data_IF_174742365047
#
_entry.id   IF_174742365047
#
_cell.length_a   1.000
_cell.length_b   1.000
_cell.length_c   1.000
_cell.angle_alpha   90.00
_cell.angle_beta   90.00
_cell.angle_gamma   90.00
#
_symmetry.space_group_name_H-M   'P 1'
#
loop_
_entity.id
_entity.type
_entity.pdbx_description
1 polymer ?
#
# COMPACT_ATOMS: atom_id res chain seq x y z
N UNK A 1 -11.63 -10.25 -4.86
CA UNK A 1 -12.45 -10.11 -3.68
C UNK A 1 -13.56 -10.42 -3.66
N UNK A 2 -14.27 -9.93 -2.56
CA UNK A 2 -15.61 -10.01 -2.62
C UNK A 2 -16.11 -8.97 -2.65
N UNK A 3 -17.25 -8.21 -3.58
CA UNK A 3 -17.80 -7.00 -3.42
C UNK A 3 -18.17 -6.38 -2.26
N UNK A 4 -19.33 -7.64 -1.99
CA UNK A 4 -20.11 -6.81 -0.68
C UNK A 4 -19.01 -6.39 0.95
N UNK A 5 -18.26 -7.39 0.83
CA UNK A 5 -17.98 -7.55 2.23
C UNK A 5 -16.09 -7.03 2.13
N UNK A 6 -15.87 -7.09 1.19
CA UNK A 6 -14.84 -6.40 0.76
C UNK A 6 -13.75 -7.29 1.06
N UNK A 7 -14.12 -8.44 1.60
CA UNK A 7 -12.99 -9.37 1.29
C UNK A 7 -11.99 -10.25 0.33
N UNK A 8 -10.31 -10.30 1.04
CA UNK A 8 -9.64 -10.51 -0.06
C UNK A 8 -10.14 -12.45 0.03
N UNK A 9 -9.97 -12.56 -1.40
CA UNK A 9 -10.04 -13.99 -1.42
C UNK A 9 -8.77 -14.64 -2.08
N UNK A 10 -7.95 -14.02 -2.38
CA UNK A 10 -7.03 -14.15 -3.06
C UNK A 10 -6.35 -13.27 -3.81
N UNK A 11 -4.43 -13.45 -4.11
CA UNK A 11 -3.49 -12.61 -4.44
C UNK A 11 -2.65 -13.57 -5.57
N UNK A 12 -2.34 -13.09 -6.20
CA UNK A 12 -1.43 -13.76 -7.35
C UNK A 12 -0.53 -12.30 -7.92
N UNK A 13 0.54 -12.68 -7.75
CA UNK A 13 1.60 -12.23 -8.41
C UNK A 13 1.64 -12.63 -9.98
N UNK A 14 0.85 -11.47 -10.88
CA UNK A 14 1.48 -11.72 -12.25
C UNK A 14 2.77 -11.08 -12.82
N UNK A 15 3.54 -12.02 -13.29
CA UNK A 15 4.59 -10.74 -14.09
C UNK A 15 4.36 -10.93 -15.32
N UNK A 16 4.80 -9.36 -16.04
CA UNK A 16 4.57 -9.17 -17.30
C UNK A 16 5.01 -9.97 -18.38
N UNK A 17 4.15 -10.46 -19.29
CA UNK A 17 4.72 -11.73 -20.50
C UNK A 17 4.74 -13.05 -20.23
N UNK A 18 4.93 -12.84 -18.89
CA UNK A 18 5.16 -15.23 -18.31
C UNK A 18 4.03 -15.50 -18.85
N UNK A 19 2.62 -15.14 -18.88
CA UNK A 19 1.23 -15.30 -18.74
C UNK A 19 -0.13 -14.72 -19.24
N UNK A 20 -0.47 -15.57 -19.65
CA UNK A 20 -1.80 -15.06 -20.29
C UNK A 20 -3.29 -15.22 -19.48
N UNK A 21 -2.83 -16.39 -18.67
CA UNK A 21 -4.07 -17.02 -17.81
C UNK A 21 -3.78 -17.23 -16.82
N UNK A 22 -4.85 -16.50 -15.33
CA UNK A 22 -4.57 -17.02 -14.39
C UNK A 22 -5.54 -18.03 -14.16
N UNK A 23 -4.85 -19.15 -13.19
CA UNK A 23 -5.66 -19.91 -13.39
C UNK A 23 -6.03 -20.19 -11.76
N UNK A 24 -7.47 -20.25 -11.22
CA UNK A 24 -7.94 -20.11 -9.68
C UNK A 24 -8.55 -21.46 -9.40
N UNK A 25 -8.71 -21.68 -7.80
CA UNK A 25 -9.77 -22.27 -7.31
C UNK A 25 -11.27 -22.30 -7.10
N UNK A 26 -12.17 -23.12 -7.88
CA UNK A 26 -12.87 -23.15 -7.53
C UNK A 26 -13.71 -22.82 -6.89
N UNK A 27 -12.98 -22.85 -5.60
CA UNK A 27 -13.18 -22.62 -4.02
C UNK A 27 -13.96 -21.53 -4.27
N UNK A 28 -13.08 -20.53 -4.86
CA UNK A 28 -13.20 -19.18 -4.50
C UNK A 28 -14.57 -18.27 -4.64
N UNK A 29 -15.31 -19.29 -5.19
CA UNK A 29 -16.50 -19.24 -6.29
C UNK A 29 -17.73 -20.30 -5.45
N UNK A 30 -17.41 -20.90 -4.49
CA UNK A 30 -18.11 -21.51 -3.50
C UNK A 30 -19.05 -20.53 -2.37
N UNK A 31 -20.14 -20.92 -2.57
CA UNK A 31 -20.91 -19.90 -1.50
C UNK A 31 -20.82 -18.51 -1.38
N UNK A 32 -20.72 -17.38 -2.61
CA UNK A 32 -20.32 -16.43 -2.59
C UNK A 32 -21.20 -16.16 -4.34
N UNK A 33 -21.72 -14.97 -4.25
CA UNK A 33 -22.75 -14.30 -5.27
C UNK A 33 -21.96 -14.06 -6.18
N UNK A 34 -21.03 -13.18 -5.65
CA UNK A 34 -19.93 -12.33 -6.70
C UNK A 34 -18.55 -12.20 -5.89
N UNK A 35 -17.58 -12.34 -7.04
CA UNK A 35 -16.30 -12.11 -7.23
C UNK A 35 -15.96 -11.37 -8.22
N UNK A 36 -15.28 -9.80 -7.60
CA UNK A 36 -14.25 -8.97 -8.45
C UNK A 36 -13.12 -9.48 -8.44
N UNK A 37 -12.65 -9.54 -9.99
CA UNK A 37 -11.08 -9.40 -10.42
C UNK A 37 -10.70 -7.70 -10.33
N UNK A 38 -9.71 -8.15 -10.00
CA UNK A 38 -9.18 -6.19 -9.79
C UNK A 38 -7.55 -6.51 -10.03
N UNK A 39 -6.88 -5.72 -11.28
CA UNK A 39 -5.53 -5.70 -11.86
C UNK A 39 -5.34 -4.32 -11.59
N UNK A 40 -6.01 -2.96 -11.01
CA UNK A 40 -5.76 -1.90 -11.29
C UNK A 40 -5.07 -1.24 -10.18
N UNK A 41 -5.03 -2.56 -8.68
CA UNK A 41 -5.04 -1.65 -7.75
C UNK A 41 -3.17 -1.81 -7.46
N UNK A 42 -3.13 -0.80 -6.60
CA UNK A 42 -1.25 -0.67 -5.94
C UNK A 42 -2.04 -0.70 -4.40
N UNK A 43 -0.53 -1.69 -3.72
CA UNK A 43 -0.15 -2.32 -2.48
C UNK A 43 0.17 -0.76 -2.03
N UNK A 44 -0.20 0.02 -1.04
CA UNK A 44 0.56 0.67 -0.07
C UNK A 44 1.24 0.06 0.83
N UNK A 45 0.86 -1.44 1.08
CA UNK A 45 1.46 -1.89 2.35
C UNK A 45 1.54 -1.51 3.74
N UNK A 46 0.46 -0.74 4.02
CA UNK A 46 0.12 -0.24 4.89
C UNK A 46 -1.41 -1.68 5.45
N UNK A 47 -1.11 -2.19 7.13
CA UNK A 47 -1.72 -3.07 7.28
C UNK A 47 -2.17 -2.70 8.41
N UNK A 48 -3.68 -2.84 8.88
CA UNK A 48 -4.21 -2.88 10.34
C UNK A 48 -4.32 -4.41 10.57
N UNK A 49 -3.68 -4.84 11.89
CA UNK A 49 -3.53 -6.15 12.18
C UNK A 49 -4.43 -6.38 13.48
N UNK A 50 -5.39 -7.10 13.80
CA UNK A 50 -5.74 -8.16 14.78
C UNK A 50 -4.57 -8.08 16.42
N UNK A 51 -4.54 -8.27 17.68
CA UNK A 51 -3.81 -9.18 18.41
C UNK A 51 -2.88 -10.56 17.59
N UNK A 52 -4.42 -11.80 17.03
CA UNK A 52 -3.96 -12.57 16.49
C UNK A 52 -2.91 -12.64 15.80
N UNK A 53 -3.08 -11.68 14.84
CA UNK A 53 -1.75 -11.91 13.90
C UNK A 53 -0.64 -11.91 14.43
N UNK A 54 -0.28 -11.48 15.58
CA UNK A 54 1.34 -11.42 16.54
C UNK A 54 1.40 -13.37 16.66
N UNK A 55 0.16 -14.06 17.40
CA UNK A 55 0.12 -15.05 17.36
C UNK A 55 0.23 -16.30 16.05
N UNK A 56 -0.19 -15.97 15.17
CA UNK A 56 0.08 -16.64 14.04
C UNK A 56 1.22 -16.80 13.41
N UNK A 57 1.70 -15.59 13.16
CA UNK A 57 3.69 -15.56 13.39
C UNK A 57 4.21 -16.04 14.29
N UNK A 58 4.14 -15.85 15.08
CA UNK A 58 4.48 -16.93 16.35
C UNK A 58 4.73 -18.44 16.16
N UNK A 59 3.37 -18.90 16.07
CA UNK A 59 2.95 -20.53 15.84
C UNK A 59 3.65 -20.74 14.22
N UNK A 60 3.58 -20.08 13.32
CA UNK A 60 4.40 -20.42 11.43
C UNK A 60 5.32 -19.94 11.78
N UNK A 61 7.10 -20.67 12.00
CA UNK A 61 7.99 -20.13 12.07
C UNK A 61 8.67 -19.59 10.75
N UNK A 62 7.84 -20.43 9.39
CA UNK A 62 8.14 -19.55 7.83
C UNK A 62 7.40 -18.40 7.72
N UNK A 63 6.62 -17.57 8.24
CA UNK A 63 6.11 -16.38 7.84
C UNK A 63 7.25 -15.76 8.09
N UNK A 64 8.41 -15.17 6.81
CA UNK A 64 9.07 -14.11 7.27
C UNK A 64 9.04 -12.77 6.40
N UNK A 65 7.64 -12.40 5.66
CA UNK A 65 6.97 -11.43 5.08
C UNK A 65 5.70 -11.65 5.25
N UNK A 66 4.86 -10.72 5.40
CA UNK A 66 3.43 -10.15 5.37
C UNK A 66 2.85 -10.88 4.35
N UNK A 67 3.31 -10.11 3.24
CA UNK A 67 2.55 -10.40 1.67
C UNK A 67 2.52 -11.88 1.34
N UNK A 68 4.21 -12.15 1.23
CA UNK A 68 4.29 -13.32 0.73
C UNK A 68 4.16 -14.60 1.23
N UNK A 69 4.50 -14.27 2.52
CA UNK A 69 3.72 -15.74 3.48
C UNK A 69 2.69 -16.04 4.41
N UNK A 70 2.51 -14.46 4.94
CA UNK A 70 1.27 -14.84 6.15
C UNK A 70 0.04 -14.43 5.34
N UNK A 71 -0.18 -13.24 3.94
CA UNK A 71 -1.46 -13.12 3.03
C UNK A 71 -1.64 -14.54 2.38
N UNK A 72 -0.44 -15.06 2.09
CA UNK A 72 -1.11 -16.35 1.35
C UNK A 72 -1.54 -17.60 2.00
N UNK A 73 -0.71 -17.70 2.84
CA UNK A 73 -0.70 -18.85 4.01
C UNK A 73 -2.36 -18.54 4.44
N UNK A 74 -2.61 -17.67 4.98
CA UNK A 74 -3.99 -17.50 5.81
C UNK A 74 -5.19 -17.58 4.61
N UNK A 75 -4.91 -17.03 3.69
CA UNK A 75 -5.28 -17.45 2.41
C UNK A 75 -5.81 -18.45 1.83
N UNK A 76 -4.82 -19.38 2.12
CA UNK A 76 -4.46 -21.25 1.90
C UNK A 76 -5.13 -21.59 2.79
N UNK A 77 -5.37 -21.31 4.69
CA UNK A 77 -6.05 -22.13 5.06
C UNK A 77 -7.36 -21.10 5.93
N UNK A 78 -7.97 -20.82 4.79
CA UNK A 78 -9.40 -20.38 4.97
C UNK A 78 -10.53 -20.97 6.41
N UNK A 79 -10.52 -21.91 6.08
CA UNK A 79 -10.97 -23.26 7.10
C UNK A 79 -10.92 -22.50 8.56
N UNK A 80 -9.41 -22.36 8.63
CA UNK A 80 -9.08 -21.70 10.12
C UNK A 80 -9.80 -20.66 10.62
N UNK A 81 -10.64 -19.83 9.86
CA UNK A 81 -11.53 -18.93 10.55
C UNK A 81 -11.19 -17.75 9.91
N UNK A 82 -10.25 -17.49 9.26
CA UNK A 82 -9.20 -16.29 9.57
C UNK A 82 -9.85 -15.33 8.49
N UNK A 83 -9.59 -13.71 8.30
CA UNK A 83 -10.27 -13.66 7.02
C UNK A 83 -9.56 -11.99 7.10
N UNK A 84 -9.09 -11.85 6.04
CA UNK A 84 -8.02 -10.29 5.54
C UNK A 84 -9.12 -9.79 4.74
N UNK A 85 -9.05 -8.81 4.85
CA UNK A 85 -10.29 -6.87 4.26
C UNK A 85 -9.11 -6.31 3.68
N UNK A 86 -9.79 -5.71 2.34
CA UNK A 86 -9.43 -4.88 1.66
C UNK A 86 -9.92 -3.69 1.93
N UNK A 87 -9.44 -2.43 2.21
CA UNK A 87 -10.11 -1.12 2.33
C UNK A 87 -8.99 -0.14 0.72
N UNK A 88 -9.97 0.28 0.04
CA UNK A 88 -9.51 0.71 -1.30
C UNK A 88 -9.58 2.27 -0.57
N UNK A 89 -8.36 2.81 -0.99
CA UNK A 89 -8.42 4.75 -1.45
C UNK A 89 -9.37 5.01 -2.64
N UNK A 90 -9.89 6.31 -2.00
CA UNK A 90 -10.87 6.80 -3.32
C UNK A 90 -10.62 8.45 -3.38
N UNK A 91 -9.19 8.75 -3.72
CA UNK A 91 -9.00 10.32 -3.98
C UNK A 91 -7.77 10.56 -2.87
N UNK A 92 -7.54 9.54 -2.00
CA UNK A 92 -5.96 9.79 -1.42
C UNK A 92 -5.04 9.29 -1.91
N UNK A 93 -3.89 9.13 -0.98
CA UNK A 93 -2.61 9.19 -1.87
C UNK A 93 -2.02 7.92 -1.00
N UNK A 94 -1.42 6.83 -1.31
CA UNK A 94 -0.81 5.41 -0.34
C UNK A 94 -0.18 4.97 -1.35
N UNK A 95 1.47 5.28 -1.12
CA UNK A 95 2.08 4.22 -1.41
C UNK A 95 3.93 4.56 -0.76
N UNK A 96 3.97 3.14 -0.74
CA UNK A 96 5.48 2.87 -0.21
C UNK A 96 6.72 3.13 -1.25
N UNK A 97 7.77 4.20 -0.74
CA UNK A 97 8.96 3.92 -1.05
C UNK A 97 9.85 2.91 -0.92
N UNK A 98 10.00 1.78 -1.46
CA UNK A 98 11.48 0.51 -1.01
C UNK A 98 12.02 0.20 -2.55
N UNK A 99 12.51 1.29 -3.50
CA UNK A 99 13.34 1.12 -4.55
C UNK A 99 13.57 2.53 -5.06
N UNK A 100 14.55 3.00 -5.64
CA UNK A 100 15.28 4.10 -5.99
C UNK A 100 13.84 4.53 -7.42
N UNK A 101 13.43 3.70 -7.97
CA UNK A 101 11.97 4.16 -9.18
C UNK A 101 11.28 4.60 -8.19
N UNK A 102 10.38 3.85 -7.09
CA UNK A 102 9.68 4.56 -6.41
C UNK A 102 10.00 6.23 -5.46
N UNK A 103 10.94 6.06 -4.94
CA UNK A 103 11.67 7.66 -4.67
C UNK A 103 11.58 8.47 -5.77
N UNK A 104 11.93 7.96 -6.61
CA UNK A 104 11.79 8.83 -8.04
C UNK A 104 10.19 9.17 -8.06
N UNK A 105 9.42 8.54 -8.16
CA UNK A 105 8.20 8.74 -8.48
C UNK A 105 7.37 9.83 -7.20
N UNK A 106 7.86 9.09 -6.25
CA UNK A 106 6.96 9.77 -4.75
C UNK A 106 7.67 10.95 -4.88
N UNK A 107 8.44 11.25 -5.06
CA UNK A 107 9.32 12.52 -4.84
C UNK A 107 8.29 13.37 -5.81
N UNK A 108 8.43 13.06 -7.19
CA UNK A 108 7.66 13.92 -8.08
C UNK A 108 5.92 14.28 -7.85
N UNK A 109 5.77 13.21 -6.93
CA UNK A 109 4.45 13.12 -6.51
C UNK A 109 4.49 14.60 -5.45
N UNK A 110 4.96 14.11 -4.52
CA UNK A 110 5.56 15.00 -3.38
C UNK A 110 5.57 16.66 -3.68
N UNK A 111 6.69 16.80 -4.87
CA UNK A 111 6.50 18.23 -5.43
C UNK A 111 5.71 19.15 -5.84
N UNK A 112 4.51 17.76 -7.33
CA UNK A 112 3.30 18.02 -7.47
C UNK A 112 2.66 18.08 -7.03
N UNK A 113 2.27 18.35 -5.18
CA UNK A 113 1.32 18.13 -4.14
C UNK A 113 0.09 17.34 -4.39
N UNK A 114 0.37 16.10 -4.73
CA UNK A 114 -0.37 14.95 -4.54
C UNK A 114 -0.82 14.39 -3.24
N UNK A 115 0.13 14.50 -2.08
CA UNK A 115 0.55 14.55 -0.64
C UNK A 115 0.07 15.79 -0.01
N UNK A 116 -0.83 16.71 -0.81
CA UNK A 116 -1.13 18.14 0.64
C UNK A 116 -2.19 17.43 1.46
N UNK A 117 -1.74 17.52 2.88
CA UNK A 117 -1.38 18.86 3.13
C UNK A 117 0.80 18.59 3.54
N UNK A 118 0.75 17.61 3.03
CA UNK A 118 2.75 17.07 2.97
C UNK A 118 3.69 17.41 1.44
N UNK A 119 3.27 18.51 1.90
CA UNK A 119 4.13 19.80 0.68
C UNK A 119 5.04 20.52 1.15
N UNK A 120 6.19 20.73 0.58
CA UNK A 120 7.51 21.34 0.95
C UNK A 120 6.79 22.67 1.69
N UNK A 121 5.82 23.74 0.81
CA UNK A 121 5.74 24.50 1.44
C UNK A 121 4.56 24.85 2.69
N UNK A 122 4.00 23.80 2.73
CA UNK A 122 3.71 23.49 3.74
C UNK A 122 4.76 23.90 5.39
N UNK A 123 5.65 23.92 5.42
CA UNK A 123 6.59 24.07 6.21
C UNK A 123 6.22 23.23 7.76
N UNK A 124 5.69 21.92 7.23
CA UNK A 124 5.56 21.12 9.08
C UNK A 124 6.33 20.24 9.37
N UNK A 125 7.51 19.98 8.18
CA UNK A 125 8.65 19.14 9.23
C UNK A 125 9.92 20.36 9.88
N UNK A 126 9.51 20.31 11.03
CA UNK A 126 10.58 21.11 12.04
C UNK A 126 11.18 20.32 12.67
N UNK A 127 12.53 20.70 12.35
CA UNK A 127 13.30 19.72 12.78
C UNK A 127 13.77 20.29 14.52
N UNK A 128 13.81 19.37 15.51
CA UNK A 128 14.40 20.20 17.19
C UNK A 128 15.58 21.13 17.22
N UNK A 129 16.50 20.70 16.33
CA UNK A 129 17.76 21.30 16.45
C UNK A 129 18.28 22.47 15.57
N UNK A 130 16.87 22.96 14.79
CA UNK A 130 17.36 24.49 14.83
C UNK A 130 16.69 24.37 13.04
N UNK A 131 16.49 23.31 12.19
CA UNK A 131 16.42 23.72 10.93
C UNK A 131 14.41 23.89 11.04
N UNK A 132 14.52 24.83 10.30
CA UNK A 132 12.83 25.66 10.17
C UNK A 132 13.35 25.72 8.87
N UNK A 133 12.41 24.80 8.07
CA UNK A 133 11.96 25.37 6.21
C UNK A 133 11.11 26.62 6.47
N UNK A 134 11.30 26.97 5.14
CA UNK A 134 10.68 28.68 4.96
C UNK A 134 10.56 28.37 3.51
N UNK A 135 10.04 27.21 2.71
CA UNK A 135 9.76 27.33 1.54
C UNK A 135 8.57 28.23 1.23
N UNK A 136 8.58 28.24 -0.07
CA UNK A 136 7.31 28.79 -0.83
C UNK A 136 6.98 28.71 -1.97
N UNK A 137 5.74 27.97 -2.44
CA UNK A 137 5.25 27.25 -3.83
C UNK A 137 5.00 28.70 -5.16
N UNK A 138 5.75 28.08 -5.94
CA UNK A 138 5.56 29.30 -6.99
C UNK A 138 5.08 28.49 -8.08
N UNK A 139 4.76 28.78 -9.70
CA UNK A 139 3.94 28.38 -10.19
C UNK A 139 4.68 27.01 -11.17
N UNK A 140 4.32 26.29 -11.88
CA UNK A 140 4.74 25.00 -11.90
C UNK A 140 5.52 24.32 -10.84
N UNK A 141 5.04 24.42 -9.91
CA UNK A 141 5.73 23.08 -9.19
C UNK A 141 7.07 23.72 -8.35
N UNK A 142 7.40 24.91 -8.60
CA UNK A 142 8.48 25.51 -8.27
C UNK A 142 8.62 25.54 -6.52
N UNK A 143 9.79 25.24 -5.83
CA UNK A 143 9.58 25.68 -4.22
C UNK A 143 11.10 26.57 -4.23
N UNK A 144 10.42 27.64 -3.43
CA UNK A 144 11.76 28.46 -3.32
C UNK A 144 12.18 28.28 -2.02
N UNK A 145 13.46 27.92 -1.77
CA UNK A 145 13.74 28.90 0.04
C UNK A 145 14.39 29.66 0.31
N UNK A 146 13.77 30.55 1.32
CA UNK A 146 14.10 31.88 1.75
C UNK A 146 15.25 31.84 2.95
N UNK A 147 15.95 30.07 3.48
CA UNK A 147 16.64 30.19 4.33
C UNK A 147 18.28 30.31 3.38
N UNK A 148 18.27 30.34 2.38
CA UNK A 148 19.44 30.39 1.40
C UNK A 148 20.05 31.99 0.93
N UNK A 149 18.99 33.03 1.42
CA UNK A 149 20.09 34.15 1.04
C UNK A 149 20.68 34.82 1.94
N UNK A 150 21.71 34.36 1.21
CA UNK A 150 23.16 35.07 2.26
C UNK A 150 22.85 36.89 3.06
#
# INVERSE_FOLDING_TARGET
IDPRSQRLLAVKDVKAGETKHIMQDTDVFSERDAVQLRMDLTESQIYICSPEVLMLFSDNFDFQNIRRDFVTGVLSEEELGNKIFIHELNGEYGLRVHNLRTYDAVSRDVINRWLFPWAPDTNSLQAPKGWRPNYSYAHQNVYIDHSATA
#
